data_IF_982851844444
#
_entry.id   IF_982851844444
#
_cell.length_a   1.000
_cell.length_b   1.000
_cell.length_c   1.000
_cell.angle_alpha   90.00
_cell.angle_beta   90.00
_cell.angle_gamma   90.00
#
_symmetry.space_group_name_H-M   'P 1'
#
loop_
_entity.id
_entity.type
_entity.pdbx_description
1 polymer ?
#
# COMPACT_ATOMS: atom_id res chain seq x y z
N UNK A 1 8.15 -4.22 20.15
CA UNK A 1 8.73 -3.95 18.52
C UNK A 1 7.27 -3.60 18.27
N UNK A 2 6.19 -4.70 17.58
CA UNK A 2 5.00 -3.62 16.98
C UNK A 2 4.54 -2.43 17.38
N UNK A 3 4.50 -1.91 18.91
CA UNK A 3 4.04 -0.88 19.37
C UNK A 3 4.71 0.22 19.13
N UNK A 4 6.22 0.41 18.51
CA UNK A 4 7.53 0.64 18.27
C UNK A 4 7.53 1.68 16.94
N UNK A 5 7.09 2.75 16.75
CA UNK A 5 6.75 3.96 15.46
C UNK A 5 8.02 3.32 14.23
N UNK A 6 9.36 3.05 14.89
CA UNK A 6 10.43 3.27 14.18
C UNK A 6 10.23 1.97 13.11
N UNK A 7 10.19 0.41 14.05
CA UNK A 7 9.60 -0.44 13.44
C UNK A 7 8.85 -0.04 12.17
N UNK A 8 8.04 0.35 12.18
CA UNK A 8 7.04 -0.04 10.89
C UNK A 8 7.17 1.20 9.80
N UNK A 9 8.12 2.39 10.31
CA UNK A 9 9.07 3.36 9.31
C UNK A 9 10.17 2.15 8.32
N UNK A 10 11.18 1.03 9.16
CA UNK A 10 11.40 0.53 8.56
C UNK A 10 11.30 -0.54 7.56
N UNK A 11 9.88 -1.12 7.88
CA UNK A 11 9.24 -1.96 7.04
C UNK A 11 9.06 -1.35 5.97
N UNK A 12 8.00 -0.22 5.76
CA UNK A 12 7.96 0.84 4.58
C UNK A 12 8.89 0.75 3.82
N UNK A 13 9.96 1.45 4.33
CA UNK A 13 10.97 1.46 3.36
C UNK A 13 11.68 0.41 2.41
N UNK A 14 11.60 -0.70 3.60
CA UNK A 14 11.90 -2.14 3.14
C UNK A 14 10.95 -2.96 1.97
N UNK A 15 9.43 -2.33 2.20
CA UNK A 15 8.48 -2.40 1.24
C UNK A 15 8.64 -1.53 -0.01
N UNK A 16 9.13 -0.80 0.00
CA UNK A 16 9.48 0.74 -0.93
C UNK A 16 10.83 0.32 -1.66
N UNK A 17 11.56 -0.37 -1.04
CA UNK A 17 12.78 -1.06 -1.89
C UNK A 17 12.55 -2.22 -2.67
N UNK A 18 12.01 -2.93 -1.98
CA UNK A 18 11.50 -4.40 -2.64
C UNK A 18 10.35 -4.05 -3.73
N UNK A 19 9.23 -3.12 -4.02
CA UNK A 19 8.83 -2.86 -5.51
C UNK A 19 9.91 -2.31 -6.38
N UNK A 20 10.90 -1.73 -6.14
CA UNK A 20 11.84 -1.29 -7.30
C UNK A 20 11.90 -2.69 -8.28
N UNK A 21 12.48 -3.65 -7.49
CA UNK A 21 12.96 -4.81 -7.52
C UNK A 21 11.60 -5.68 -8.34
N UNK A 22 10.70 -5.73 -7.75
CA UNK A 22 9.51 -6.60 -8.63
C UNK A 22 8.52 -5.38 -8.84
N UNK A 23 7.67 -4.71 -9.71
CA UNK A 23 6.80 -3.87 -9.86
C UNK A 23 5.35 -4.08 -9.62
N UNK A 24 4.94 -4.31 -8.62
CA UNK A 24 3.66 -5.36 -8.54
C UNK A 24 2.29 -3.93 -7.67
N UNK A 25 2.33 -3.32 -7.70
CA UNK A 25 2.55 -1.79 -6.84
C UNK A 25 1.30 -2.73 -5.63
N UNK A 26 1.77 -3.64 -5.38
CA UNK A 26 1.11 -4.68 -3.90
C UNK A 26 2.23 -3.94 -3.06
N UNK A 27 3.62 -4.36 -3.08
CA UNK A 27 4.31 -4.24 -2.30
C UNK A 27 4.28 -2.13 -1.77
N UNK A 28 3.98 -1.41 -2.81
CA UNK A 28 3.73 -0.21 -2.74
C UNK A 28 2.61 0.45 -1.63
N UNK A 29 1.78 -0.63 -1.91
CA UNK A 29 0.47 -0.56 -0.84
C UNK A 29 0.98 -1.22 0.14
N UNK A 30 1.51 -1.79 1.01
CA UNK A 30 2.29 -1.84 1.96
C UNK A 30 3.44 -1.36 2.57
N UNK A 31 3.71 -0.33 1.76
CA UNK A 31 5.15 0.75 1.93
C UNK A 31 4.12 1.91 2.67
N UNK A 32 3.00 2.17 1.73
CA UNK A 32 2.14 3.03 2.42
C UNK A 32 1.41 2.75 3.72
N UNK A 33 0.54 1.63 3.80
CA UNK A 33 0.14 0.87 5.06
C UNK A 33 0.80 1.32 6.00
N UNK A 34 2.41 0.65 6.05
CA UNK A 34 3.18 0.60 7.11
C UNK A 34 3.51 2.18 7.44
N UNK A 35 3.83 2.91 6.67
CA UNK A 35 4.08 4.16 6.62
C UNK A 35 2.93 4.82 7.63
N UNK A 36 1.74 4.96 7.19
CA UNK A 36 0.64 5.49 8.06
C UNK A 36 0.67 5.02 9.56
N UNK A 37 0.50 3.38 9.47
CA UNK A 37 0.98 2.95 11.03
C UNK A 37 1.88 3.57 11.75
N UNK A 38 3.43 3.85 11.12
CA UNK A 38 4.25 4.82 11.89
C UNK A 38 4.14 6.07 12.57
N UNK A 39 3.16 6.86 11.72
CA UNK A 39 2.73 7.97 11.64
C UNK A 39 2.14 7.96 12.35
N UNK A 40 0.80 6.92 12.63
CA UNK A 40 -0.10 6.87 14.01
C UNK A 40 0.67 7.21 14.89
N UNK A 41 1.61 5.89 15.00
CA UNK A 41 2.15 5.98 16.72
C UNK A 41 3.39 7.08 16.77
N UNK A 42 3.88 7.59 15.86
CA UNK A 42 4.84 8.61 16.15
C UNK A 42 3.86 9.76 16.72
N UNK A 43 2.49 9.74 16.43
CA UNK A 43 1.91 11.02 16.98
C UNK A 43 0.88 10.63 17.82
N UNK A 44 0.46 10.11 18.43
CA UNK A 44 0.20 8.95 19.08
C UNK A 44 -1.17 9.04 18.93
N UNK A 45 -1.57 9.15 17.93
CA UNK A 45 -3.40 8.96 17.18
C UNK A 45 -3.07 7.23 17.57
N UNK A 46 -2.67 6.18 17.25
CA UNK A 46 -2.53 4.91 17.61
C UNK A 46 -2.16 4.35 18.95
N UNK A 47 -1.57 4.93 20.13
CA UNK A 47 -0.95 4.75 21.20
C UNK A 47 -1.60 3.91 22.02
N UNK A 48 -3.40 4.40 21.99
CA UNK A 48 -4.09 3.91 22.78
C UNK A 48 -4.69 2.76 22.65
N UNK A 49 -4.36 2.53 21.36
CA UNK A 49 -5.17 0.94 20.41
C UNK A 49 -3.99 -0.11 20.71
N UNK A 50 -2.79 0.63 20.84
CA UNK A 50 -1.45 0.02 20.66
C UNK A 50 -0.86 -1.07 22.32
N UNK A 51 -1.64 0.00 23.20
CA UNK A 51 -1.48 -0.25 24.84
C UNK A 51 -2.16 -1.70 25.28
N UNK A 52 -3.36 -1.77 24.29
CA UNK A 52 -4.67 -2.65 24.62
C UNK A 52 -3.84 -4.22 25.09
N UNK A 53 -4.24 -5.04 25.63
CA UNK A 53 -4.23 -6.31 25.80
C UNK A 53 -4.02 -7.01 24.25
N UNK A 54 -4.79 -6.80 23.51
CA UNK A 54 -4.86 -7.22 21.86
C UNK A 54 -4.33 -6.14 21.08
N UNK A 55 -3.03 -5.23 21.32
CA UNK A 55 -2.73 -3.88 20.63
C UNK A 55 -2.10 -4.20 19.18
N UNK A 56 -1.06 -5.53 19.35
CA UNK A 56 -0.64 -6.24 18.28
C UNK A 56 -1.37 -6.26 16.71
N UNK A 57 -3.11 -7.33 17.43
CA UNK A 57 -4.07 -7.60 16.34
C UNK A 57 -4.26 -6.49 16.30
N UNK A 58 -4.66 -5.10 16.59
CA UNK A 58 -5.40 -3.90 16.41
C UNK A 58 -4.32 -3.52 15.28
N UNK A 59 -3.27 -3.42 15.41
CA UNK A 59 -1.96 -2.58 14.24
C UNK A 59 -2.05 -3.44 13.18
N UNK A 60 -1.68 -4.73 13.25
CA UNK A 60 -2.17 -5.36 12.06
C UNK A 60 -3.61 -5.22 10.94
N UNK A 61 -4.49 -5.34 11.44
CA UNK A 61 -5.92 -4.84 11.21
C UNK A 61 -5.75 -3.49 10.77
N UNK A 62 -5.56 -2.40 11.23
CA UNK A 62 -5.15 -1.36 10.86
C UNK A 62 -4.14 -1.24 9.49
N UNK A 63 -2.79 -1.90 9.79
CA UNK A 63 -1.69 -2.21 8.77
C UNK A 63 -2.76 -2.60 7.66
N UNK A 64 -3.34 -3.57 7.52
CA UNK A 64 -4.34 -4.57 6.46
C UNK A 64 -4.97 -3.44 5.97
N UNK A 65 -5.52 -2.93 6.66
CA UNK A 65 -6.82 -1.89 6.08
C UNK A 65 -5.98 -0.96 5.29
N UNK A 66 -5.06 -0.47 5.36
CA UNK A 66 -4.60 0.77 5.21
C UNK A 66 -4.29 0.54 3.87
N UNK A 67 -3.28 -0.57 3.38
CA UNK A 67 -2.76 -0.92 2.78
C UNK A 67 -3.45 -1.70 1.47
N UNK A 68 -4.65 -2.28 1.87
CA UNK A 68 -5.47 -2.89 1.00
C UNK A 68 -6.77 -1.84 0.25
N UNK A 69 -6.67 -0.63 1.25
CA UNK A 69 -7.20 0.55 0.77
C UNK A 69 -5.52 1.48 -0.22
N UNK A 70 -5.09 1.39 0.09
CA UNK A 70 -3.97 2.23 -0.59
C UNK A 70 -3.63 1.68 -1.90
N UNK A 71 -3.11 0.11 -1.96
CA UNK A 71 -3.16 -1.17 -3.40
C UNK A 71 -4.24 -0.47 -4.13
N UNK A 72 -5.59 -0.63 -3.79
CA UNK A 72 -7.12 -0.79 -4.21
C UNK A 72 -6.78 0.82 -4.98
N UNK A 73 -6.42 1.96 -4.66
CA UNK A 73 -6.13 3.41 -5.02
C UNK A 73 -5.27 3.11 -6.27
N UNK A 74 -4.12 2.53 -5.84
CA UNK A 74 -3.10 3.03 -7.07
C UNK A 74 -3.32 2.13 -8.06
N UNK A 75 -4.35 0.80 -7.86
CA UNK A 75 -4.92 -0.22 -8.51
C UNK A 75 -5.32 1.04 -9.70
N UNK A 76 -6.54 1.45 -9.27
CA UNK A 76 -7.30 2.44 -9.97
C UNK A 76 -6.36 3.81 -11.12
N UNK A 77 -5.45 4.33 -9.99
CA UNK A 77 -5.02 5.39 -10.78
C UNK A 77 -4.01 4.90 -11.81
N UNK A 78 -3.47 3.92 -11.86
CA UNK A 78 -2.72 3.09 -12.87
C UNK A 78 -2.74 1.90 -13.76
N UNK A 79 -4.55 1.98 -13.51
CA UNK A 79 -5.26 0.62 -14.79
C UNK A 79 -4.92 1.68 -15.71
N UNK A 80 -4.46 1.20 -16.81
CA UNK A 80 -4.14 1.99 -18.22
C UNK A 80 -5.57 1.93 -18.69
N UNK A 81 -6.03 2.83 -19.75
CA UNK A 81 -7.20 3.24 -19.74
C UNK A 81 -7.37 1.70 -21.17
N UNK A 82 -8.44 0.80 -21.50
CA UNK A 82 -8.71 -0.30 -22.31
C UNK A 82 -8.03 0.22 -23.59
N UNK A 83 -7.00 -0.17 -24.12
CA UNK A 83 -6.52 -0.07 -25.39
C UNK A 83 -7.62 -0.82 -26.34
N UNK A 84 -8.40 0.01 -26.34
CA UNK A 84 -9.72 -0.03 -27.47
C UNK A 84 -8.64 -0.73 -28.62
N UNK A 85 -9.25 -1.61 -29.29
CA UNK A 85 -8.48 -2.07 -30.54
C UNK A 85 -9.34 -1.38 -31.31
N UNK A 86 -7.88 -0.69 -32.33
CA UNK A 86 -7.97 0.46 -33.26
C UNK A 86 -8.56 -0.90 -34.30
N UNK A 87 -9.86 -0.71 -34.21
CA UNK A 87 -10.43 -1.21 -35.73
C UNK A 87 -10.15 -0.40 -36.87
N UNK A 88 -9.21 -0.78 -37.41
CA UNK A 88 -8.30 -0.60 -38.85
C UNK A 88 -9.72 -0.96 -39.68
N UNK A 89 -10.42 -0.01 -40.35
CA UNK A 89 -11.73 -0.40 -41.56
C UNK A 89 -11.44 0.35 -42.95
N UNK A 90 -10.13 -0.48 -42.88
CA UNK A 90 -8.98 0.79 -44.05
C UNK A 90 -8.88 -0.82 -44.76
N UNK A 91 -9.42 -1.28 -46.24
CA UNK A 91 -9.01 -2.13 -46.34
C UNK A 91 -7.33 -1.60 -47.21
N UNK A 92 -6.19 -2.47 -47.28
CA UNK A 92 -5.14 -2.04 -47.72
C UNK A 92 -5.26 -2.33 -49.58
N UNK A 93 -6.27 -2.45 -49.98
CA UNK A 93 -6.62 -2.64 -51.47
C UNK A 93 -6.95 -1.93 -52.49
N UNK A 94 -7.85 -0.78 -51.66
CA UNK A 94 -8.69 0.16 -52.47
C UNK A 94 -7.61 1.65 -52.50
#
# INVERSE_FOLDING_TARGET
>A
MLSEWWAWALAAVVFGILEVVAPTHILLGFAVGAGLVSLGLAFGLLGALAATGSGAAWLLLVFAVLSLGAWLVLRRLFERPDETPRTFDRDIND
#
